data_IF_130231115781
#
_entry.id   IF_130231115781
#
_cell.length_a   1.000
_cell.length_b   1.000
_cell.length_c   1.000
_cell.angle_alpha   90.00
_cell.angle_beta   90.00
_cell.angle_gamma   90.00
#
_symmetry.space_group_name_H-M   'P 1'
#
loop_
_entity.id
_entity.type
_entity.pdbx_description
1 polymer ?
#
# COMPACT_ATOMS: atom_id res chain seq x y z
N UNK A 1 12.37 -10.84 4.66
CA UNK A 1 12.31 -9.55 4.42
C UNK A 1 10.99 -9.57 3.24
N UNK A 2 10.89 -10.37 2.24
CA UNK A 2 10.24 -10.08 1.09
C UNK A 2 8.75 -11.02 1.37
N UNK A 3 8.69 -11.60 2.21
CA UNK A 3 7.66 -12.27 2.52
C UNK A 3 6.91 -11.34 3.31
N UNK A 4 7.07 -10.38 4.41
CA UNK A 4 6.61 -9.43 4.82
C UNK A 4 5.70 -8.40 4.09
N UNK A 5 7.20 -7.76 3.08
CA UNK A 5 6.25 -6.92 2.03
C UNK A 5 5.02 -7.30 1.12
N UNK A 6 5.33 -8.84 0.76
CA UNK A 6 4.05 -9.24 0.06
C UNK A 6 2.89 -9.49 1.00
N UNK A 7 3.32 -9.88 2.04
CA UNK A 7 2.05 -10.19 2.93
C UNK A 7 1.34 -9.06 3.50
N UNK A 8 1.70 -7.91 3.58
CA UNK A 8 1.20 -6.16 3.98
C UNK A 8 0.80 -5.97 2.37
N UNK A 9 1.45 -5.92 1.44
CA UNK A 9 0.93 -5.55 -0.08
C UNK A 9 -0.71 -6.17 -0.49
N UNK A 10 -0.33 -8.05 0.08
CA UNK A 10 -1.35 -8.41 -0.39
C UNK A 10 -2.82 -8.13 0.69
N UNK A 11 -2.50 -7.93 2.17
CA UNK A 11 -3.24 -7.96 2.79
C UNK A 11 -4.56 -6.41 2.66
N UNK A 12 -3.74 -5.31 2.36
CA UNK A 12 -3.97 -4.04 1.61
C UNK A 12 -4.48 -4.27 0.53
N UNK A 13 -4.54 -5.31 -0.62
CA UNK A 13 -5.30 -5.27 -1.68
C UNK A 13 -6.37 -6.12 -1.33
N UNK A 14 -6.66 -7.17 -0.98
CA UNK A 14 -7.74 -7.89 -0.44
C UNK A 14 -9.13 -7.17 0.11
N UNK A 15 -8.06 -5.94 1.59
CA UNK A 15 -9.16 -5.58 2.27
C UNK A 15 -9.51 -4.44 1.13
N UNK A 16 -8.97 -3.59 0.03
CA UNK A 16 -9.42 -2.71 -0.60
C UNK A 16 -10.43 -3.69 -1.49
N UNK A 17 -10.85 -4.82 -1.85
CA UNK A 17 -11.41 -4.87 -2.98
C UNK A 17 -12.64 -5.19 -1.79
N UNK A 18 -12.75 -5.49 -0.64
CA UNK A 18 -14.02 -5.54 0.22
C UNK A 18 -14.56 -4.07 0.64
N UNK A 19 -13.87 -3.02 1.04
CA UNK A 19 -14.11 -1.83 1.15
C UNK A 19 -14.69 -1.05 -0.07
N UNK A 20 -13.72 -0.64 -1.33
CA UNK A 20 -14.03 -0.64 -2.89
C UNK A 20 -14.03 -1.50 -3.57
N UNK A 21 -14.58 -2.71 -4.04
CA UNK A 21 -14.85 -2.75 -5.13
C UNK A 21 -15.07 -2.13 -6.76
N UNK A 22 -15.37 -1.19 -6.24
CA UNK A 22 -14.98 -0.09 -7.76
C UNK A 22 -14.24 0.60 -8.10
N UNK A 23 -12.95 0.52 -6.80
CA UNK A 23 -11.90 0.55 -7.23
C UNK A 23 -11.12 -0.01 -7.81
N UNK A 24 -10.55 -0.41 -8.92
CA UNK A 24 -9.76 -1.01 -9.63
C UNK A 24 -8.66 -0.88 -10.95
N UNK A 25 -8.17 -1.44 -11.03
CA UNK A 25 -6.70 -1.23 -11.97
C UNK A 25 -6.49 -2.22 -13.29
N UNK A 26 -6.52 -1.95 -14.39
CA UNK A 26 -6.18 -3.15 -15.33
C UNK A 26 -4.34 -3.20 -15.42
N UNK A 27 -3.91 -4.29 -15.13
CA UNK A 27 -2.70 -4.87 -14.72
C UNK A 27 -2.30 -5.85 -15.77
N UNK A 28 -1.91 -6.17 -17.31
CA UNK A 28 -1.42 -7.31 -17.77
C UNK A 28 -2.85 -7.67 -18.38
N UNK A 29 -3.93 -6.80 -18.67
CA UNK A 29 -5.13 -7.67 -18.61
C UNK A 29 -6.14 -7.97 -17.81
N UNK A 30 -5.93 -8.29 -16.45
CA UNK A 30 -6.67 -8.53 -15.96
C UNK A 30 -7.29 -7.08 -14.68
N UNK A 31 -8.54 -7.19 -14.44
CA UNK A 31 -8.89 -6.15 -13.51
C UNK A 31 -8.83 -6.81 -12.20
N UNK A 32 -7.99 -5.45 -10.99
CA UNK A 32 -7.86 -6.21 -9.78
C UNK A 32 -8.24 -4.54 -9.22
N UNK A 33 -8.18 -4.83 -7.54
CA UNK A 33 -8.32 -4.11 -6.84
C UNK A 33 -6.91 -2.81 -7.00
N UNK A 34 -7.38 -1.70 -6.98
CA UNK A 34 -6.65 -0.32 -7.62
C UNK A 34 -5.40 0.13 -6.12
N UNK A 35 -4.70 -0.96 -5.95
CA UNK A 35 -3.50 -0.95 -4.97
C UNK A 35 -2.02 -1.51 -5.99
N UNK A 36 -0.64 -0.68 -6.47
CA UNK A 36 -0.46 -1.36 -7.62
C UNK A 36 1.12 -1.12 -6.73
N UNK A 37 2.17 -2.34 -6.49
CA UNK A 37 3.38 -2.19 -6.20
C UNK A 37 4.38 -1.73 -7.54
N UNK A 38 5.00 -0.51 -6.86
CA UNK A 38 5.83 0.08 -7.75
C UNK A 38 6.93 -0.41 -8.60
N UNK A 39 7.94 -1.20 -7.84
CA UNK A 39 8.88 -2.18 -8.88
C UNK A 39 8.22 -3.71 -9.28
N UNK A 40 7.27 -4.08 -9.17
CA UNK A 40 7.13 -5.43 -9.75
C UNK A 40 5.61 -5.26 -10.36
N UNK A 41 4.79 -3.59 -10.74
CA UNK A 41 3.64 -3.73 -11.38
C UNK A 41 3.68 -2.44 -12.35
N UNK A 42 4.45 -1.24 -11.48
CA UNK A 42 3.85 -0.23 -11.95
C UNK A 42 5.15 0.50 -12.39
N UNK A 43 6.19 0.12 -13.63
CA UNK A 43 7.08 1.19 -13.90
C UNK A 43 6.43 2.38 -15.07
N UNK A 44 5.42 2.70 -13.91
CA UNK A 44 4.78 3.94 -14.92
C UNK A 44 5.30 5.61 -14.12
N UNK A 45 5.68 6.21 -15.12
CA UNK A 45 6.31 7.63 -15.20
C UNK A 45 5.11 8.52 -14.99
N UNK A 46 3.71 8.04 -15.15
CA UNK A 46 2.72 8.63 -14.04
C UNK A 46 2.24 7.70 -13.56
N UNK A 47 2.03 7.45 -12.08
CA UNK A 47 1.02 7.06 -11.61
C UNK A 47 -0.78 7.24 -11.89
N UNK A 48 -1.41 6.34 -12.08
CA UNK A 48 -2.87 6.32 -12.94
C UNK A 48 -3.75 7.25 -11.70
N UNK A 49 -4.61 7.89 -12.31
CA UNK A 49 -5.27 8.17 -10.99
C UNK A 49 -6.05 7.59 -10.07
N UNK A 50 -7.03 8.09 -9.30
CA UNK A 50 -7.94 7.12 -8.31
C UNK A 50 -7.04 5.67 -8.23
N UNK A 51 -6.03 5.25 -7.89
CA UNK A 51 -5.26 4.03 -7.82
C UNK A 51 -4.10 4.23 -6.65
N UNK A 52 -3.63 3.38 -6.22
CA UNK A 52 -2.93 3.50 -4.24
C UNK A 52 -1.25 3.08 -5.27
N UNK A 53 -0.30 3.94 -5.17
CA UNK A 53 0.97 3.14 -5.61
C UNK A 53 2.13 3.03 -4.40
N UNK A 54 2.33 2.26 -4.15
CA UNK A 54 3.17 1.67 -3.14
C UNK A 54 4.60 1.85 -3.53
N UNK A 55 5.19 2.35 -2.67
CA UNK A 55 7.00 2.21 -2.56
C UNK A 55 7.27 2.11 -1.46
N UNK A 56 8.68 1.43 -1.63
CA UNK A 56 9.12 0.70 -0.35
C UNK A 56 10.60 1.38 -0.55
N UNK A 57 10.77 2.31 0.40
CA UNK A 57 11.85 3.50 0.88
C UNK A 57 13.02 2.73 1.77
N UNK A 58 13.41 3.00 3.02
CA UNK A 58 14.54 2.97 3.34
C UNK A 58 14.15 1.64 4.53
N UNK A 59 15.18 1.28 4.76
CA UNK A 59 15.52 -0.22 5.72
C UNK A 59 16.44 0.16 6.75
N UNK A 60 15.87 -0.37 7.77
CA UNK A 60 16.61 -0.59 9.27
C UNK A 60 16.55 -1.94 9.59
N UNK A 61 17.45 -2.38 10.42
CA UNK A 61 17.38 -3.48 11.24
C UNK A 61 17.59 -3.31 12.80
N UNK A 62 16.86 -3.81 13.68
CA UNK A 62 17.45 -3.64 15.03
C UNK A 62 18.25 -5.16 15.24
N UNK A 63 19.29 -5.37 15.64
CA UNK A 63 19.91 -6.37 15.70
C UNK A 63 20.65 -6.86 17.27
N UNK A 64 19.91 -6.12 18.15
CA UNK A 64 19.60 -6.30 19.05
C UNK A 64 19.21 -6.96 19.94
N UNK A 65 18.08 -7.07 19.28
CA UNK A 65 17.29 -8.09 20.17
C UNK A 65 17.10 -9.72 19.81
N UNK A 66 16.43 -10.46 20.61
CA UNK A 66 16.63 -12.07 20.49
C UNK A 66 16.42 -12.22 19.04
N UNK A 67 15.56 -11.35 18.31
CA UNK A 67 14.77 -11.95 16.62
C UNK A 67 14.93 -10.59 16.32
N UNK A 68 15.74 -10.61 15.30
CA UNK A 68 16.22 -9.53 14.28
C UNK A 68 14.86 -8.69 13.94
N UNK A 69 14.75 -7.49 14.32
CA UNK A 69 13.30 -6.57 13.51
C UNK A 69 13.83 -5.87 13.04
N UNK A 70 13.28 -6.03 10.95
CA UNK A 70 13.35 -5.29 10.39
C UNK A 70 11.94 -3.88 10.31
N UNK A 71 12.58 -3.20 10.13
CA UNK A 71 11.79 -2.12 10.05
C UNK A 71 11.85 -1.07 8.50
N UNK A 72 10.60 -1.28 7.85
CA UNK A 72 10.81 -0.74 6.69
C UNK A 72 9.43 0.38 6.27
N UNK A 73 10.05 1.34 5.82
CA UNK A 73 9.26 2.50 5.25
C UNK A 73 8.31 2.18 4.32
N UNK A 74 6.96 2.24 4.00
CA UNK A 74 6.66 2.44 2.96
C UNK A 74 5.56 3.46 2.57
N UNK A 75 5.92 4.07 1.43
CA UNK A 75 5.41 5.25 0.91
C UNK A 75 4.21 5.23 -0.20
N UNK A 76 2.79 5.45 0.32
CA UNK A 76 2.08 5.02 -0.89
C UNK A 76 1.19 6.34 -1.18
N UNK A 77 1.41 6.34 -2.45
CA UNK A 77 0.91 7.82 -3.26
C UNK A 77 -0.16 7.69 -4.10
N UNK A 78 -0.97 8.86 -4.30
CA UNK A 78 -2.67 8.53 -5.00
C UNK A 78 -2.59 9.79 -5.26
N UNK A 79 -3.12 9.75 -6.64
CA UNK A 79 -3.91 10.93 -7.50
C UNK A 79 -5.30 11.03 -7.64
N UNK A 80 -5.76 12.25 -7.38
CA UNK A 80 -7.39 12.19 -8.48
C UNK A 80 -7.37 13.42 -9.54
N UNK A 81 -8.16 13.45 -10.62
CA UNK A 81 -8.82 14.82 -11.42
C UNK A 81 -9.77 15.07 -10.50
N UNK A 82 -11.08 14.13 -10.05
CA UNK A 82 -11.73 14.55 -9.22
C UNK A 82 -12.91 13.48 -10.81
N UNK A 83 -14.30 14.26 -10.97
CA UNK A 83 -14.88 13.75 -11.84
C UNK A 83 -15.80 14.37 -13.20
N UNK A 84 -15.66 13.83 -13.87
CA UNK A 84 -15.94 14.74 -15.32
C UNK A 84 -17.54 15.52 -14.82
N UNK A 85 -18.13 14.67 -14.05
CA UNK A 85 -19.93 15.22 -13.67
C UNK A 85 -19.38 16.61 -12.93
N UNK A 86 -18.53 16.95 -12.99
CA UNK A 86 -18.17 18.27 -11.60
C UNK A 86 -16.82 19.28 -12.35
N UNK A 87 -16.34 18.96 -13.24
CA UNK A 87 -15.28 19.41 -14.44
C UNK A 87 -14.32 19.49 -13.17
N UNK A 88 -13.60 18.34 -12.10
CA UNK A 88 -12.89 18.44 -11.47
C UNK A 88 -13.34 19.38 -10.28
N UNK A 89 -14.20 19.66 -10.16
CA UNK A 89 -14.22 20.67 -8.79
C UNK A 89 -14.24 19.96 -7.99
N UNK A 90 -14.46 18.54 -7.61
CA UNK A 90 -14.84 18.05 -6.46
C UNK A 90 -13.17 17.38 -5.97
N UNK A 91 -12.35 17.26 -7.09
CA UNK A 91 -10.88 16.71 -6.27
C UNK A 91 -10.74 16.49 -4.95
N UNK A 92 -11.35 17.64 -3.87
CA UNK A 92 -10.64 17.74 -2.71
C UNK A 92 -11.45 16.75 -2.28
N UNK A 93 -12.78 16.68 -1.98
CA UNK A 93 -14.09 15.71 -1.66
C UNK A 93 -12.91 14.10 -2.06
N UNK A 94 -12.62 13.73 -3.48
CA UNK A 94 -12.40 12.55 -4.39
C UNK A 94 -11.29 12.31 -3.42
N UNK A 95 -10.09 13.22 -3.11
CA UNK A 95 -8.87 12.51 -2.25
C UNK A 95 -9.45 12.29 -1.15
N UNK A 96 -10.04 12.88 -0.24
CA UNK A 96 -10.66 13.02 0.82
C UNK A 96 -10.97 11.86 1.06
N UNK A 97 -11.83 11.12 0.43
CA UNK A 97 -12.22 9.95 0.17
C UNK A 97 -11.35 8.80 -0.07
N UNK A 98 -10.34 8.73 -0.94
CA UNK A 98 -9.18 7.98 -0.86
C UNK A 98 -8.31 7.71 0.11
N UNK A 99 -8.39 9.16 0.95
CA UNK A 99 -7.93 9.23 2.64
C UNK A 99 -8.45 8.61 3.30
N UNK A 100 -9.64 8.46 3.33
CA UNK A 100 -10.75 7.58 4.50
C UNK A 100 -10.57 6.01 4.19
N UNK A 101 -10.25 5.16 2.76
CA UNK A 101 -9.91 4.23 2.19
C UNK A 101 -8.71 3.81 2.75
N UNK A 102 -7.66 4.63 2.78
CA UNK A 102 -6.87 4.17 3.12
C UNK A 102 -6.01 3.97 4.42
N UNK A 103 -6.76 4.48 5.30
CA UNK A 103 -7.22 4.43 6.80
C UNK A 103 -7.49 3.66 6.74
N UNK A 104 -8.84 3.11 6.12
CA UNK A 104 -9.69 1.88 6.53
C UNK A 104 -8.87 0.36 5.99
N UNK A 105 -8.49 0.51 5.03
CA UNK A 105 -7.77 -0.80 4.79
C UNK A 105 -5.99 -0.98 5.41
N UNK A 106 -5.75 0.30 6.31
CA UNK A 106 -4.16 0.17 7.02
C UNK A 106 -5.32 -0.89 8.42
N UNK A 107 -6.27 -0.78 8.70
CA UNK A 107 -6.97 -1.13 9.90
C UNK A 107 -7.29 -2.50 9.75
N UNK A 108 -7.09 -3.78 10.91
CA UNK A 108 -6.09 -3.64 11.68
C UNK A 108 -4.87 -3.36 11.35
N UNK A 109 -4.06 -3.08 12.17
CA UNK A 109 -2.10 -2.58 11.78
C UNK A 109 -1.64 -3.68 11.99
N UNK A 110 -2.45 -4.75 11.76
CA UNK A 110 -1.21 -6.24 11.39
C UNK A 110 -2.03 -7.05 10.45
N UNK A 111 -1.31 -8.02 9.93
CA UNK A 111 -1.04 -9.68 8.91
C UNK A 111 -0.57 -10.49 9.40
N UNK A 112 -1.21 -11.61 9.63
CA UNK A 112 -0.27 -13.07 9.38
C UNK A 112 0.79 -13.04 8.21
N UNK A 113 2.30 -13.02 8.67
CA UNK A 113 2.67 -13.45 7.38
C UNK A 113 3.11 -14.57 6.98
N UNK A 114 2.97 -14.56 5.57
CA UNK A 114 2.95 -16.13 4.61
C UNK A 114 3.88 -15.81 3.68
N UNK A 115 4.55 -16.56 3.79
CA UNK A 115 5.76 -17.14 3.00
C UNK A 115 4.92 -17.74 1.50
N UNK A 116 5.39 -16.62 0.45
CA UNK A 116 4.73 -17.08 -0.94
C UNK A 116 5.62 -17.43 -2.06
N UNK A 117 6.94 -17.88 -1.55
CA UNK A 117 7.89 -18.86 -2.59
C UNK A 117 7.32 -20.22 -2.61
N UNK A 118 6.97 -20.51 -2.03
CA UNK A 118 6.35 -21.79 -1.60
C UNK A 118 4.95 -22.20 -1.98
N UNK A 119 4.87 -23.44 -3.07
CA UNK A 119 3.24 -23.70 -3.33
C UNK A 119 2.84 -24.79 -2.39
N UNK A 120 1.62 -24.67 -1.94
CA UNK A 120 0.77 -23.55 -1.51
C UNK A 120 1.79 -22.72 -0.69
N UNK A 121 1.39 -21.53 -0.63
CA UNK A 121 1.42 -20.31 0.17
C UNK A 121 1.73 -20.79 1.59
N UNK A 122 2.54 -21.22 2.25
CA UNK A 122 2.46 -21.54 3.58
C UNK A 122 2.64 -20.06 4.76
N UNK A 123 1.60 -20.64 5.80
CA UNK A 123 1.55 -19.48 7.01
C UNK A 123 3.19 -19.24 7.81
N UNK A 124 3.82 -18.19 8.13
CA UNK A 124 4.97 -17.85 9.16
C UNK A 124 4.30 -18.00 10.51
N UNK A 125 5.70 -17.98 11.47
CA UNK A 125 5.33 -18.01 13.10
C UNK A 125 5.03 -16.90 13.26
N UNK A 126 5.77 -15.58 12.79
CA UNK A 126 5.33 -13.97 12.94
C UNK A 126 4.26 -13.66 12.42
N UNK A 127 3.60 -12.15 12.89
CA UNK A 127 3.05 -11.25 12.01
C UNK A 127 4.01 -10.04 11.67
N UNK A 128 3.40 -9.34 10.28
CA UNK A 128 3.84 -8.12 9.96
C UNK A 128 2.59 -7.37 10.54
N UNK A 129 3.27 -5.96 11.38
CA UNK A 129 2.67 -5.16 11.77
C UNK A 129 2.76 -3.57 11.37
N UNK A 130 2.02 -2.72 11.62
CA UNK A 130 2.55 -1.47 10.78
C UNK A 130 2.13 -0.20 11.78
N UNK A 131 2.59 0.95 11.91
CA UNK A 131 2.05 2.56 12.97
C UNK A 131 1.06 3.03 11.87
N UNK A 132 0.12 3.87 12.41
CA UNK A 132 -0.42 4.67 11.79
C UNK A 132 0.14 5.39 11.07
N UNK A 133 -0.63 5.95 9.54
CA UNK A 133 -0.07 6.29 8.41
C UNK A 133 -0.17 8.13 8.44
N UNK A 134 0.85 8.23 8.38
CA UNK A 134 0.97 10.08 8.30
C UNK A 134 1.03 10.43 6.89
N UNK A 135 -0.32 11.21 6.71
CA UNK A 135 -0.62 12.20 5.68
C UNK A 135 0.00 13.44 5.74
N UNK A 136 1.20 13.99 4.75
CA UNK A 136 1.72 15.21 4.15
C UNK A 136 0.48 15.77 3.47
N UNK A 137 1.31 17.32 3.31
CA UNK A 137 0.41 18.12 2.52
C UNK A 137 -0.08 17.66 1.04
N UNK A 138 -0.99 18.05 1.04
CA UNK A 138 -1.29 18.16 -0.78
C UNK A 138 -0.52 18.40 -1.48
N UNK A 139 -0.55 17.99 -2.94
CA UNK A 139 -0.09 18.79 -3.96
C UNK A 139 -0.60 18.81 -4.85
N UNK A 140 -0.84 19.66 -5.73
CA UNK A 140 -1.55 20.42 -6.26
C UNK A 140 -1.28 20.99 -7.96
N UNK A 141 -1.27 20.04 -8.55
CA UNK A 141 -0.58 19.69 -10.07
C UNK A 141 -1.72 20.25 -11.31
N UNK A 142 -1.36 20.81 -12.21
CA UNK A 142 -2.66 21.35 -12.67
C UNK A 142 -3.91 20.77 -12.59
N UNK A 143 -4.34 19.83 -13.26
CA UNK A 143 -5.94 18.98 -13.47
C UNK A 143 -5.81 17.85 -11.96
N UNK A 144 -4.77 17.91 -11.28
CA UNK A 144 -4.42 16.70 -10.12
C UNK A 144 -4.12 17.13 -8.95
N UNK A 145 -5.09 16.82 -8.09
CA UNK A 145 -4.68 16.89 -6.66
C UNK A 145 -3.74 15.42 -6.33
N UNK A 146 -3.06 15.56 -5.32
CA UNK A 146 -1.89 14.18 -5.29
C UNK A 146 -1.56 14.27 -3.76
N UNK A 147 -1.55 12.79 -3.32
CA UNK A 147 -0.70 13.05 -1.61
C UNK A 147 0.03 11.37 -1.53
N UNK A 148 0.77 11.61 -0.61
CA UNK A 148 1.83 10.39 -0.33
C UNK A 148 2.12 10.07 1.12
N UNK A 149 1.05 8.87 1.57
CA UNK A 149 0.73 8.60 3.00
C UNK A 149 2.20 7.76 2.94
N UNK A 150 2.62 8.23 4.48
CA UNK A 150 3.87 6.91 4.65
C UNK A 150 3.44 6.42 6.06
N UNK A 151 3.81 5.06 5.76
CA UNK A 151 3.61 3.87 7.19
C UNK A 151 5.19 3.08 7.31
N UNK A 152 5.39 3.18 8.49
CA UNK A 152 6.24 2.11 9.02
C UNK A 152 6.02 0.77 8.97
N UNK A 153 6.49 -0.04 8.24
CA UNK A 153 6.21 -1.85 8.51
C UNK A 153 6.98 -2.50 9.28
N UNK A 154 6.33 -2.79 10.41
CA UNK A 154 7.67 -3.73 11.27
C UNK A 154 7.22 -5.34 10.60
N UNK A 155 8.82 -6.23 10.49
CA UNK A 155 8.29 -7.52 10.55
C UNK A 155 9.79 -8.38 11.12
N UNK A 156 9.61 -9.20 12.34
CA UNK A 156 10.57 -10.24 12.76
C UNK A 156 10.86 -11.11 12.01
N UNK A 157 12.34 -11.14 11.79
CA UNK A 157 13.00 -12.31 10.82
C UNK A 157 12.72 -13.80 11.57
N UNK A 158 12.19 -14.42 10.70
CA UNK A 158 12.55 -16.01 10.63
C UNK A 158 13.45 -16.91 9.94
N UNK A 159 13.86 -17.83 10.91
CA UNK A 159 14.96 -18.82 10.34
C UNK A 159 14.70 -19.24 9.27
N UNK A 160 15.52 -18.89 8.30
CA UNK A 160 15.23 -19.18 6.44
C UNK A 160 14.86 -18.34 5.49
N UNK A 161 14.29 -17.26 6.27
CA UNK A 161 14.12 -15.93 5.21
C UNK A 161 15.40 -15.02 4.36
#
# INVERSE_FOLDING_TARGET
MQNAKDSFYLALRSRLAVINPQRTVLVRGALRPGILLEDAEAPVAQPPADVFVMHWGALGAETELPSAMVAMECEISYCTSGTQAFGGLDRGRSLTAMDRELIAILRPPSTPKVNYSVQPAAPMQTQVFWDEPTFPSITVQRDRVSRSARVMVYSYQEQGE
#
